data_IF_424097109635
#
_entry.id   IF_424097109635
#
_cell.length_a   1.000
_cell.length_b   1.000
_cell.length_c   1.000
_cell.angle_alpha   90.00
_cell.angle_beta   90.00
_cell.angle_gamma   90.00
#
_symmetry.space_group_name_H-M   'P 1'
#
loop_
_entity.id
_entity.type
_entity.pdbx_description
1 polymer ?
#
# COMPACT_ATOMS: atom_id res chain seq x y z
N UNK A 1 -67.48 17.65 36.42
CA UNK A 1 -65.94 16.32 36.33
C UNK A 1 -66.47 14.76 36.61
N UNK A 2 -66.17 13.67 35.62
CA UNK A 2 -64.70 14.14 34.85
C UNK A 2 -64.97 13.00 33.41
N UNK A 3 -64.95 13.40 32.20
CA UNK A 3 -65.22 12.76 30.96
C UNK A 3 -63.95 12.27 30.65
N UNK A 4 -63.28 11.65 31.67
CA UNK A 4 -62.06 10.47 31.33
C UNK A 4 -62.54 8.91 31.56
N UNK A 5 -63.60 8.50 31.10
CA UNK A 5 -64.16 7.54 31.11
C UNK A 5 -64.39 6.18 30.33
N UNK A 6 -64.23 7.19 29.26
CA UNK A 6 -65.00 6.42 27.48
C UNK A 6 -64.08 6.22 26.53
N UNK A 7 -62.65 6.53 26.90
CA UNK A 7 -61.81 6.09 25.57
C UNK A 7 -60.53 4.82 26.54
N UNK A 8 -61.13 3.56 26.91
CA UNK A 8 -60.73 2.70 27.80
C UNK A 8 -61.42 1.21 27.01
N UNK A 9 -62.36 1.31 26.25
CA UNK A 9 -62.85 0.10 25.98
C UNK A 9 -63.31 -0.26 24.11
N UNK A 10 -61.91 -0.38 23.74
CA UNK A 10 -61.72 -0.33 22.20
C UNK A 10 -59.67 -1.23 22.18
N UNK A 11 -60.02 -1.69 23.07
CA UNK A 11 -58.54 -2.81 23.36
C UNK A 11 -58.96 -3.92 23.97
N UNK A 12 -59.47 -5.40 23.37
CA UNK A 12 -59.44 -6.57 23.72
C UNK A 12 -60.64 -6.91 22.41
N UNK A 13 -60.59 -7.42 21.36
CA UNK A 13 -60.54 -8.09 20.15
C UNK A 13 -60.23 -8.51 18.96
N UNK A 14 -59.06 -9.68 19.14
CA UNK A 14 -59.37 -10.90 18.55
C UNK A 14 -57.92 -11.84 18.72
N UNK A 15 -58.43 -12.82 19.18
CA UNK A 15 -57.34 -13.60 19.50
C UNK A 15 -57.34 -15.56 18.83
N UNK A 16 -56.70 -15.65 17.83
CA UNK A 16 -56.61 -17.16 17.57
C UNK A 16 -56.55 -17.75 16.24
N UNK A 17 -55.75 -17.79 15.40
CA UNK A 17 -55.80 -19.86 15.03
C UNK A 17 -55.07 -19.56 14.08
N UNK A 18 -53.51 -20.38 13.61
CA UNK A 18 -53.55 -21.55 13.32
C UNK A 18 -51.73 -21.31 13.39
N UNK A 19 -51.36 -22.50 14.15
CA UNK A 19 -49.93 -22.73 14.01
C UNK A 19 -49.61 -24.01 12.26
N UNK A 20 -48.92 -23.92 11.83
CA UNK A 20 -48.48 -24.21 10.11
C UNK A 20 -46.76 -24.70 10.43
N UNK A 21 -46.18 -25.81 10.96
CA UNK A 21 -45.34 -26.22 10.72
C UNK A 21 -45.03 -27.21 9.84
N UNK A 22 -43.56 -27.07 9.06
CA UNK A 22 -43.15 -28.19 7.82
C UNK A 22 -42.37 -28.07 6.74
N UNK A 23 -41.22 -28.17 6.63
CA UNK A 23 -40.35 -28.69 6.08
C UNK A 23 -40.20 -28.74 4.70
N UNK A 24 -39.20 -27.59 3.53
CA UNK A 24 -38.30 -28.47 2.50
C UNK A 24 -39.12 -28.86 1.23
N UNK A 25 -38.05 -27.96 0.47
CA UNK A 25 -37.66 -27.60 -1.26
C UNK A 25 -38.52 -27.90 -2.01
N UNK A 26 -38.34 -26.70 -3.26
CA UNK A 26 -37.73 -26.88 -4.66
C UNK A 26 -37.66 -25.17 -4.86
N UNK A 27 -36.42 -25.15 -5.56
CA UNK A 27 -36.48 -24.34 -7.01
C UNK A 27 -37.12 -22.98 -6.57
N UNK A 28 -36.32 -22.15 -6.53
CA UNK A 28 -35.79 -20.72 -6.80
C UNK A 28 -35.07 -20.85 -7.93
N UNK A 29 -35.26 -20.17 -8.92
CA UNK A 29 -34.91 -20.56 -10.57
C UNK A 29 -33.25 -19.11 -10.12
N UNK A 30 -32.35 -19.79 -11.11
CA UNK A 30 -31.23 -18.31 -11.32
C UNK A 30 -31.70 -17.64 -11.93
N UNK A 31 -32.81 -16.29 -11.37
CA UNK A 31 -32.46 -15.29 -12.26
C UNK A 31 -30.43 -14.93 -12.40
N UNK A 32 -30.18 -15.29 -14.12
CA UNK A 32 -29.39 -14.81 -14.67
C UNK A 32 -29.52 -13.54 -15.01
N UNK A 33 -29.93 -12.39 -14.50
CA UNK A 33 -29.74 -11.29 -14.51
C UNK A 33 -28.57 -10.57 -14.92
N UNK A 34 -28.31 -9.97 -15.70
CA UNK A 34 -26.42 -9.57 -16.39
C UNK A 34 -26.28 -8.81 -14.72
N UNK A 35 -25.43 -8.68 -14.20
CA UNK A 35 -24.98 -7.97 -12.72
C UNK A 35 -24.21 -7.11 -13.52
N UNK A 36 -25.50 -5.51 -13.88
CA UNK A 36 -25.05 -4.59 -14.30
C UNK A 36 -24.20 -3.91 -13.13
N UNK A 37 -22.91 -3.75 -13.45
CA UNK A 37 -22.61 -3.78 -12.02
C UNK A 37 -22.85 -2.36 -11.39
N UNK A 38 -23.65 -3.20 -9.69
CA UNK A 38 -24.19 -1.35 -9.34
C UNK A 38 -23.19 -0.38 -8.83
N UNK A 39 -23.45 0.61 -9.04
CA UNK A 39 -22.33 1.72 -8.85
C UNK A 39 -21.76 1.58 -7.47
N UNK A 40 -20.48 1.72 -7.20
CA UNK A 40 -20.27 1.90 -6.10
C UNK A 40 -20.00 3.09 -5.59
N UNK A 41 -19.74 3.23 -3.91
CA UNK A 41 -19.63 4.66 -3.56
C UNK A 41 -18.97 4.24 -2.21
N UNK A 42 -18.13 5.54 -1.54
CA UNK A 42 -17.79 5.52 -0.37
C UNK A 42 -15.93 5.49 -0.49
N UNK A 43 -15.34 5.29 0.56
CA UNK A 43 -13.86 5.86 0.49
C UNK A 43 -12.95 4.84 0.56
N UNK A 44 -11.74 4.68 -0.09
CA UNK A 44 -10.89 3.72 -0.15
C UNK A 44 -9.30 5.14 0.17
N UNK A 45 -8.84 4.47 1.14
CA UNK A 45 -7.38 4.55 1.42
C UNK A 45 -6.06 4.01 1.45
N UNK A 46 -4.67 4.18 0.05
CA UNK A 46 -4.37 3.71 0.02
C UNK A 46 -3.00 5.09 0.54
N UNK A 47 -1.69 4.00 1.25
CA UNK A 47 -0.78 4.83 1.64
C UNK A 47 0.52 3.68 1.30
N UNK A 48 1.84 4.61 1.08
CA UNK A 48 2.90 3.74 1.19
C UNK A 48 4.15 4.42 -0.08
N UNK A 49 4.65 3.08 -0.38
CA UNK A 49 5.48 3.20 -1.60
C UNK A 49 5.51 5.21 -1.85
N UNK A 50 7.01 5.40 -2.12
CA UNK A 50 6.87 6.80 -2.76
C UNK A 50 7.37 6.71 -4.50
N UNK A 51 7.94 5.10 -4.66
CA UNK A 51 8.04 4.80 -6.02
C UNK A 51 6.46 4.42 -6.87
N UNK A 52 5.77 3.84 -5.93
CA UNK A 52 4.74 3.67 -6.30
C UNK A 52 3.21 4.36 -6.40
N UNK A 53 3.72 5.36 -5.98
CA UNK A 53 2.81 6.71 -5.61
C UNK A 53 2.32 7.24 -6.69
N UNK A 54 2.91 7.80 -7.81
CA UNK A 54 2.89 8.31 -9.38
C UNK A 54 1.46 7.64 -9.82
N UNK A 55 1.85 6.44 -9.85
CA UNK A 55 1.09 5.36 -10.63
C UNK A 55 -0.37 5.39 -10.00
N UNK A 56 -0.05 4.70 -8.71
CA UNK A 56 -1.56 4.88 -8.15
C UNK A 56 -2.23 6.13 -8.32
N UNK A 57 -2.00 6.98 -7.74
CA UNK A 57 -2.43 8.10 -7.93
C UNK A 57 -3.10 8.52 -9.27
N UNK A 58 -2.71 8.00 -10.75
CA UNK A 58 -3.44 7.95 -12.10
C UNK A 58 -4.26 7.35 -11.90
N UNK A 59 -3.89 5.61 -11.59
CA UNK A 59 -5.31 4.73 -11.35
C UNK A 59 -6.47 5.19 -10.73
N UNK A 60 -5.77 6.00 -9.26
CA UNK A 60 -7.16 6.35 -8.82
C UNK A 60 -7.91 7.39 -9.40
N UNK A 61 -7.31 8.15 -10.18
CA UNK A 61 -7.98 9.71 -10.79
C UNK A 61 -8.51 8.86 -12.30
N UNK A 62 -8.21 8.09 -12.35
CA UNK A 62 -8.60 7.19 -13.71
C UNK A 62 -9.79 6.13 -13.61
N UNK A 63 -9.96 5.57 -11.77
CA UNK A 63 -11.19 4.85 -11.58
C UNK A 63 -11.72 5.91 -10.96
N UNK A 64 -11.80 6.92 -10.46
CA UNK A 64 -12.97 7.91 -9.60
C UNK A 64 -13.37 8.88 -11.15
N UNK A 65 -12.83 8.79 -12.58
CA UNK A 65 -13.82 9.78 -13.34
C UNK A 65 -14.13 9.01 -14.43
N UNK A 66 -13.66 7.82 -14.66
CA UNK A 66 -13.84 6.85 -15.53
C UNK A 66 -14.79 5.58 -15.49
N UNK A 67 -14.59 5.23 -14.14
CA UNK A 67 -15.15 3.84 -13.81
C UNK A 67 -16.35 3.68 -12.73
N UNK A 68 -16.01 4.55 -11.53
CA UNK A 68 -17.10 4.70 -10.23
C UNK A 68 -16.47 5.80 -9.68
N UNK A 69 -17.60 7.10 -10.15
CA UNK A 69 -17.79 8.65 -9.65
C UNK A 69 -17.75 8.69 -8.51
N UNK A 70 -18.43 7.77 -7.83
CA UNK A 70 -19.14 8.14 -6.28
C UNK A 70 -17.86 7.41 -5.44
N UNK A 71 -17.16 7.05 -5.72
CA UNK A 71 -15.79 6.32 -4.97
C UNK A 71 -14.54 7.63 -5.10
N UNK A 72 -14.20 7.67 -3.59
CA UNK A 72 -12.83 8.25 -3.44
C UNK A 72 -11.84 7.92 -2.65
N UNK A 73 -11.14 8.07 -3.56
CA UNK A 73 -9.94 7.23 -3.75
C UNK A 73 -8.73 8.27 -3.18
N UNK A 74 -8.03 8.23 -2.07
CA UNK A 74 -7.25 8.76 -1.68
C UNK A 74 -5.63 7.95 -1.60
N UNK A 75 -4.73 8.65 -2.05
CA UNK A 75 -3.35 8.38 -2.03
C UNK A 75 -2.17 8.89 -1.45
N UNK A 76 -1.75 8.25 -0.38
CA UNK A 76 -0.87 8.61 -0.03
C UNK A 76 1.06 8.46 -0.34
N UNK A 77 1.66 8.85 0.22
CA UNK A 77 3.51 9.26 0.12
C UNK A 77 4.35 8.92 1.29
N UNK A 78 3.82 8.01 2.37
CA UNK A 78 4.70 8.11 3.52
C UNK A 78 5.73 7.11 2.71
N UNK A 79 6.21 6.16 2.04
CA UNK A 79 7.18 4.90 1.96
C UNK A 79 6.80 3.83 2.77
N UNK A 80 7.60 2.49 2.09
CA UNK A 80 6.53 1.24 2.15
C UNK A 80 6.55 0.85 3.85
N UNK A 81 8.03 1.10 4.53
CA UNK A 81 7.63 0.69 5.88
C UNK A 81 7.24 1.32 6.63
N UNK A 82 6.76 2.67 6.18
CA UNK A 82 5.71 3.65 6.99
C UNK A 82 3.89 3.32 6.49
N UNK A 83 3.98 2.72 5.09
CA UNK A 83 2.27 1.98 4.39
C UNK A 83 2.35 1.44 5.42
N UNK A 84 2.53 0.14 5.39
CA UNK A 84 2.87 -1.05 6.53
C UNK A 84 2.60 -0.43 7.69
N UNK A 85 3.05 0.00 8.32
CA UNK A 85 2.71 0.43 9.74
C UNK A 85 1.16 1.28 10.23
N UNK A 86 0.83 1.85 9.21
CA UNK A 86 -0.37 2.08 8.82
C UNK A 86 -1.49 1.25 8.39
N UNK A 87 -1.04 0.35 7.61
CA UNK A 87 -1.65 -0.88 7.21
C UNK A 87 -2.47 -1.60 8.22
N UNK A 88 -1.58 -2.46 8.96
CA UNK A 88 -1.43 -3.66 9.96
C UNK A 88 -2.38 -3.52 11.05
N UNK A 89 -2.46 -1.84 11.57
CA UNK A 89 -3.40 -1.87 12.53
C UNK A 89 -5.07 -1.42 11.68
N UNK A 90 -5.30 -1.23 10.47
CA UNK A 90 -6.04 -1.57 9.57
C UNK A 90 -6.51 0.23 9.23
N UNK A 91 -5.63 1.41 9.56
CA UNK A 91 -5.66 2.80 8.82
C UNK A 91 -6.04 2.88 7.41
N UNK A 92 -5.03 1.83 6.77
CA UNK A 92 -5.59 2.46 5.09
C UNK A 92 -6.19 1.14 4.52
N UNK A 93 -6.56 0.86 3.67
CA UNK A 93 -7.37 -0.35 2.75
C UNK A 93 -5.78 -0.54 2.33
N UNK A 94 -5.28 -0.15 1.62
CA UNK A 94 -4.15 -0.72 0.58
C UNK A 94 -2.76 -0.20 1.23
N UNK A 95 -2.13 -1.26 1.27
CA UNK A 95 -0.58 -0.60 1.36
C UNK A 95 0.67 -0.71 0.00
N UNK A 96 0.51 0.27 -0.56
CA UNK A 96 1.56 0.41 -1.53
C UNK A 96 2.74 0.02 -1.16
N UNK A 97 3.51 -1.00 -1.79
CA UNK A 97 5.26 -1.20 -1.52
C UNK A 97 6.06 -1.31 -2.74
N UNK A 98 7.52 -0.98 -2.74
CA UNK A 98 8.21 -1.42 -3.52
C UNK A 98 9.25 -2.60 -3.18
N UNK A 99 9.18 -3.03 -2.59
CA UNK A 99 9.81 -4.45 -1.48
C UNK A 99 8.41 -4.87 -0.87
N UNK A 100 8.90 -6.92 -1.08
CA UNK A 100 7.95 -7.43 -0.54
C UNK A 100 7.66 -7.19 1.47
N UNK A 101 6.45 -7.31 1.66
CA UNK A 101 6.64 -7.69 3.21
C UNK A 101 7.43 -8.23 3.85
N UNK A 102 7.95 -8.00 4.90
CA UNK A 102 8.90 -8.65 5.89
C UNK A 102 7.98 -9.39 6.87
N UNK A 103 9.30 -10.47 7.49
CA UNK A 103 8.50 -11.57 8.24
C UNK A 103 8.37 -10.65 9.10
N UNK A 104 8.89 -9.94 9.88
CA UNK A 104 8.35 -8.77 11.14
C UNK A 104 7.52 -8.53 11.36
N UNK A 105 6.16 -7.97 9.78
CA UNK A 105 5.44 -7.37 9.47
C UNK A 105 4.10 -8.42 9.15
N UNK A 106 4.39 -9.80 8.92
CA UNK A 106 4.02 -10.58 8.95
C UNK A 106 3.25 -11.16 10.43
N UNK A 107 4.12 -11.06 11.14
CA UNK A 107 4.22 -11.54 12.54
C UNK A 107 3.29 -10.22 12.86
N UNK A 108 3.38 -9.07 12.94
CA UNK A 108 2.33 -8.17 13.18
C UNK A 108 0.91 -8.38 12.72
N UNK A 109 0.71 -8.71 11.67
CA UNK A 109 -0.78 -8.73 11.19
C UNK A 109 -1.10 -9.92 12.26
N UNK A 110 -0.46 -11.20 12.09
CA UNK A 110 -0.81 -12.16 13.27
C UNK A 110 -1.31 -12.15 14.77
N UNK A 111 -0.38 -11.13 14.89
CA UNK A 111 -0.70 -10.48 16.33
C UNK A 111 -2.14 -9.62 16.35
N UNK A 112 -2.80 -9.04 15.40
CA UNK A 112 -3.72 -8.57 15.03
C UNK A 112 -4.66 -9.31 14.10
N UNK A 113 -4.58 -10.48 14.57
CA UNK A 113 -5.22 -12.23 14.27
C UNK A 113 -5.76 -11.80 12.19
N UNK A 114 -4.70 -11.06 11.51
CA UNK A 114 -5.17 -12.02 10.54
C UNK A 114 -3.94 -12.33 9.78
N UNK A 115 -4.72 -13.61 8.92
CA UNK A 115 -3.22 -14.09 8.20
C UNK A 115 -2.71 -13.96 6.95
N UNK A 116 -1.13 -13.40 6.33
CA UNK A 116 -0.77 -13.24 5.36
C UNK A 116 -1.27 -13.89 3.67
N UNK A 117 -1.88 -15.40 4.31
CA UNK A 117 -2.14 -15.89 2.94
C UNK A 117 -3.69 -16.18 3.07
N UNK A 118 -4.82 -16.07 3.92
CA UNK A 118 -5.61 -16.02 3.53
C UNK A 118 -6.82 -14.66 3.85
N UNK A 119 -6.02 -13.44 4.53
CA UNK A 119 -6.71 -12.20 5.46
C UNK A 119 -6.09 -11.28 4.47
N UNK A 120 -4.72 -11.07 3.73
CA UNK A 120 -3.88 -10.37 3.33
C UNK A 120 -4.18 -10.72 1.61
N UNK A 121 -3.97 -9.87 0.87
CA UNK A 121 -3.73 -10.19 -0.24
C UNK A 121 -3.24 -9.17 -1.45
N UNK A 122 -1.31 -10.19 -1.81
CA UNK A 122 -0.36 -9.13 -2.40
C UNK A 122 -0.64 -9.40 -3.79
N UNK A 123 -0.86 -8.34 -4.61
CA UNK A 123 -1.03 -7.38 -6.24
C UNK A 123 0.85 -7.23 -6.67
N UNK A 124 0.93 -7.99 -7.21
CA UNK A 124 1.95 -7.19 -8.07
C UNK A 124 1.31 -6.62 -9.49
N UNK A 125 1.67 -5.61 -9.15
CA UNK A 125 1.05 -4.11 -10.14
C UNK A 125 2.26 -3.92 -11.38
N UNK A 126 3.85 -3.74 -10.67
CA UNK A 126 4.94 -3.53 -12.05
C UNK A 126 6.21 -4.44 -11.81
N UNK A 127 7.13 -4.32 -12.06
CA UNK A 127 8.32 -4.49 -12.61
C UNK A 127 9.08 -2.90 -12.34
N UNK A 128 10.00 -2.90 -11.73
CA UNK A 128 10.56 -1.50 -11.23
C UNK A 128 12.13 -1.48 -11.65
N UNK A 129 12.56 -0.59 -12.06
CA UNK A 129 14.43 -0.72 -12.61
C UNK A 129 14.72 0.15 -11.29
N UNK A 130 15.80 -0.04 -10.78
CA UNK A 130 16.91 0.64 -10.20
C UNK A 130 17.71 1.45 -10.86
N UNK A 131 18.32 2.91 -11.02
CA UNK A 131 19.29 3.17 -12.14
C UNK A 131 20.38 4.05 -10.94
N UNK A 132 21.06 4.11 -11.18
CA UNK A 132 22.49 4.95 -10.95
C UNK A 132 22.39 6.29 -11.69
N UNK A 133 22.59 7.56 -11.52
CA UNK A 133 22.66 8.38 -11.89
C UNK A 133 23.80 9.30 -11.22
N UNK A 134 24.51 10.04 -12.55
CA UNK A 134 25.67 10.90 -12.19
C UNK A 134 25.49 11.56 -12.59
N UNK A 135 26.01 13.20 -11.82
CA UNK A 135 25.80 14.71 -12.31
C UNK A 135 26.39 14.83 -13.58
N UNK A 136 25.63 15.71 -14.68
CA UNK A 136 25.99 15.82 -15.92
C UNK A 136 26.98 16.77 -15.92
N UNK A 137 26.77 17.56 -15.18
CA UNK A 137 27.77 18.79 -15.00
C UNK A 137 29.42 17.99 -14.52
N UNK A 138 29.47 16.11 -14.50
CA UNK A 138 31.08 15.82 -14.45
C UNK A 138 31.09 15.38 -15.83
N UNK A 139 32.37 16.29 -15.93
CA UNK A 139 33.22 15.80 -17.62
C UNK A 139 34.04 14.34 -17.24
N UNK A 140 34.33 14.23 -16.03
CA UNK A 140 35.47 12.95 -15.63
C UNK A 140 34.73 11.75 -15.61
N UNK A 141 33.94 11.79 -14.86
CA UNK A 141 32.67 10.43 -14.16
C UNK A 141 31.70 10.43 -15.24
N UNK A 142 31.91 9.95 -16.47
CA UNK A 142 30.56 9.98 -17.34
C UNK A 142 30.23 8.43 -17.34
N UNK A 143 30.64 7.20 -16.98
CA UNK A 143 30.32 5.59 -16.73
C UNK A 143 31.21 5.56 -15.57
N UNK A 144 30.71 4.47 -14.53
CA UNK A 144 30.98 3.71 -13.93
C UNK A 144 30.55 2.46 -13.81
N UNK A 145 31.48 1.27 -12.86
CA UNK A 145 30.79 -0.02 -13.18
C UNK A 145 30.36 -0.09 -11.71
N UNK A 146 29.79 -1.56 -11.88
CA UNK A 146 28.83 -2.14 -10.49
C UNK A 146 29.40 -2.00 -9.15
N UNK A 147 30.61 -2.55 -9.37
CA UNK A 147 32.09 -2.46 -8.36
C UNK A 147 32.31 -0.99 -7.76
N UNK A 148 32.81 -0.42 -8.91
CA UNK A 148 32.84 1.53 -8.32
C UNK A 148 32.01 1.95 -7.78
N UNK A 149 30.62 1.18 -8.17
CA UNK A 149 29.77 2.27 -7.23
C UNK A 149 28.76 1.27 -6.24
N UNK A 150 29.81 0.24 -5.98
CA UNK A 150 29.29 -0.42 -4.66
C UNK A 150 30.24 -0.26 -3.86
N UNK A 151 31.53 0.53 -4.25
CA UNK A 151 32.77 1.19 -3.59
C UNK A 151 32.57 2.35 -2.90
N UNK A 152 31.40 3.07 -3.47
CA UNK A 152 31.15 4.81 -2.87
C UNK A 152 30.27 3.95 -1.97
N UNK A 153 29.79 3.25 -1.44
CA UNK A 153 28.44 3.03 -0.66
C UNK A 153 29.41 1.90 0.76
N UNK A 154 29.70 1.18 0.35
CA UNK A 154 30.44 0.51 1.15
C UNK A 154 31.82 1.17 2.81
N UNK A 155 30.84 1.17 3.68
CA UNK A 155 31.77 1.87 4.98
C UNK A 155 32.90 0.81 4.97
N UNK A 156 34.11 1.63 5.31
CA UNK A 156 35.60 0.70 5.17
C UNK A 156 36.55 0.66 4.10
N UNK A 157 36.06 1.24 3.39
CA UNK A 157 36.83 1.50 2.05
C UNK A 157 37.96 2.93 2.37
N UNK A 158 36.83 3.67 2.60
CA UNK A 158 36.73 5.22 3.50
C UNK A 158 36.21 5.18 4.79
N UNK A 159 36.59 5.74 5.84
CA UNK A 159 36.78 5.11 7.09
C UNK A 159 35.46 5.74 7.73
N UNK A 160 34.85 5.46 8.85
CA UNK A 160 33.33 5.23 8.90
C UNK A 160 33.01 7.01 9.69
N UNK A 161 34.26 7.51 9.34
CA UNK A 161 33.96 9.06 9.92
C UNK A 161 34.49 9.92 8.51
N UNK A 162 35.09 9.22 7.06
CA UNK A 162 35.70 10.06 6.02
C UNK A 162 34.58 9.98 4.92
N UNK A 163 34.82 11.64 4.45
CA UNK A 163 33.83 11.82 3.13
C UNK A 163 34.71 10.88 1.96
N UNK A 164 33.83 10.02 1.76
CA UNK A 164 34.27 9.71 0.50
C UNK A 164 34.57 11.00 -0.83
N UNK A 165 35.57 10.63 -1.26
CA UNK A 165 36.16 11.57 -2.54
C UNK A 165 35.91 10.67 -4.13
N UNK A 166 35.57 11.44 -5.27
CA UNK A 166 35.53 10.83 -6.43
C UNK A 166 37.45 10.14 -7.00
N UNK A 167 38.45 10.91 -6.64
CA UNK A 167 39.93 10.68 -6.39
C UNK A 167 40.01 9.26 -5.82
N UNK A 168 39.24 8.97 -4.66
CA UNK A 168 38.97 7.64 -3.91
C UNK A 168 38.34 5.92 -4.64
N UNK A 169 37.79 6.88 -5.61
CA UNK A 169 37.54 5.41 -6.89
C UNK A 169 38.39 5.28 -7.81
N UNK A 170 38.92 6.28 -8.80
CA UNK A 170 40.11 6.15 -9.83
C UNK A 170 40.76 7.41 -9.27
N UNK A 171 42.11 7.21 -9.33
CA UNK A 171 43.21 8.29 -8.97
C UNK A 171 43.30 9.53 -10.05
N UNK A 172 42.43 9.55 -10.82
CA UNK A 172 42.62 10.29 -12.00
C UNK A 172 41.33 11.68 -11.99
N UNK A 173 40.80 10.91 -10.90
CA UNK A 173 39.54 11.73 -11.03
C UNK A 173 39.96 13.26 -9.59
N UNK A 174 38.63 14.40 -9.75
CA UNK A 174 39.07 14.94 -8.72
C UNK A 174 38.87 14.97 -7.17
N UNK A 175 40.22 15.07 -6.57
CA UNK A 175 39.97 15.35 -5.01
C UNK A 175 38.54 15.70 -4.23
N UNK A 176 37.59 16.22 -4.91
CA UNK A 176 36.46 16.10 -4.49
C UNK A 176 34.88 15.40 -3.83
N UNK A 177 34.87 15.85 -2.53
CA UNK A 177 33.61 14.91 -1.89
C UNK A 177 33.02 14.66 -2.57
N UNK A 178 32.09 13.50 -2.79
CA UNK A 178 31.09 13.20 -3.31
C UNK A 178 29.77 13.64 -2.54
N UNK A 179 28.15 14.26 -3.14
CA UNK A 179 26.85 14.32 -2.57
C UNK A 179 26.35 13.47 -3.12
N UNK A 180 25.92 12.52 -2.10
CA UNK A 180 25.08 11.23 -2.15
C UNK A 180 23.75 12.16 -2.17
N UNK A 181 22.59 11.57 -3.06
CA UNK A 181 21.22 11.66 -3.77
C UNK A 181 20.44 10.61 -3.44
N UNK A 182 19.40 10.21 -2.59
CA UNK A 182 19.05 9.09 -2.63
C UNK A 182 17.67 8.97 -1.59
N UNK A 183 16.83 8.12 -1.92
CA UNK A 183 15.62 7.54 -1.34
C UNK A 183 16.37 7.64 0.68
N UNK A 184 15.96 7.81 1.47
CA UNK A 184 16.16 7.81 3.01
C UNK A 184 15.87 6.15 3.56
N UNK A 185 16.29 5.96 4.34
CA UNK A 185 16.18 4.25 4.88
C UNK A 185 14.44 3.74 5.30
N UNK A 186 13.44 4.96 5.03
CA UNK A 186 11.77 4.30 5.20
C UNK A 186 11.50 3.60 3.89
N UNK A 187 12.52 4.24 2.77
CA UNK A 187 11.73 3.75 1.58
C UNK A 187 12.05 2.04 0.77
N UNK A 188 11.49 1.32 0.43
CA UNK A 188 11.74 0.34 -0.48
C UNK A 188 12.55 -0.29 -1.21
N UNK A 189 13.10 1.09 -2.26
CA UNK A 189 14.21 1.24 -2.24
C UNK A 189 15.39 1.26 -1.88
N UNK A 190 15.73 1.77 -0.56
CA UNK A 190 16.90 1.65 0.23
C UNK A 190 16.80 0.25 0.60
N UNK A 191 15.61 -0.09 0.98
CA UNK A 191 15.98 -1.53 1.37
C UNK A 191 16.50 -2.46 0.16
N UNK A 192 15.81 -2.12 -1.29
CA UNK A 192 16.52 -3.42 -2.07
C UNK A 192 18.00 -3.11 -2.96
N UNK A 193 18.06 -1.65 -3.02
CA UNK A 193 19.86 -1.54 -3.07
C UNK A 193 20.36 -2.01 -1.81
N UNK A 194 20.21 -2.15 -0.22
CA UNK A 194 20.94 -2.61 0.42
C UNK A 194 20.93 -4.01 -0.13
N UNK A 195 19.85 -4.92 0.41
CA UNK A 195 19.81 -6.20 -0.26
C UNK A 195 20.61 -6.91 -1.09
N UNK A 196 20.21 -5.97 -2.11
CA UNK A 196 20.48 -6.76 -3.53
C UNK A 196 21.97 -5.96 -4.62
N UNK A 197 22.38 -4.60 -3.99
CA UNK A 197 23.43 -4.82 -4.54
C UNK A 197 24.01 -4.28 -3.60
N UNK A 198 24.52 -3.85 -2.25
CA UNK A 198 25.49 -3.74 -1.41
C UNK A 198 26.13 -4.91 -0.32
N UNK A 199 24.61 -5.94 -0.40
CA UNK A 199 25.16 -7.13 0.27
C UNK A 199 25.56 -7.88 -0.34
#
# INVERSE_FOLDING_TARGET
>A
MGKKVILLIMTALLVLGMVGCGAADTTGSGDNQPDNGEALSGTVIIDGSGTVFPLMAHIAEMYMTNEQPDVNVQVGRAGSSAGFKKFIPGETDLSDASRAIKEEEIAQLAEQGFDYDTDVMEIKLALDGLTFVISKDNDWATEMTREEVVDLYLSGTYHVDDKVKWSDIRSDWPAEEIAFYGPNENHGTYDFFYENILE
#
